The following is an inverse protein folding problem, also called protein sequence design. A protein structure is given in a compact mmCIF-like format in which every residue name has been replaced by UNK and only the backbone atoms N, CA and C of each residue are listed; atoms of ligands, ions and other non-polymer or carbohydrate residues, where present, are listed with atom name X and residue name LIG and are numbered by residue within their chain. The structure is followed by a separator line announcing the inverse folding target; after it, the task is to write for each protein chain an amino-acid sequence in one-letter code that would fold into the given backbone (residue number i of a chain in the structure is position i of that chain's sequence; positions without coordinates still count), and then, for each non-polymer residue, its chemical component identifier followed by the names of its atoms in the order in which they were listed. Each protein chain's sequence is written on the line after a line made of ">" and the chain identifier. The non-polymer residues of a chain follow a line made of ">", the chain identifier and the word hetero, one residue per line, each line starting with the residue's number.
data_IF_248297782882
#
_entry.id   IF_248297782882
#
_cell.length_a   1.000
_cell.length_b   1.000
_cell.length_c   1.000
_cell.angle_alpha   90.00
_cell.angle_beta   90.00
_cell.angle_gamma   90.00
#
_symmetry.space_group_name_H-M   'P 1'
#
loop_
_entity.id
_entity.type
_entity.pdbx_description
1 polymer ?
#
# COMPACT_ATOMS: atom_id res chain seq x y z
N UNK A 1 2.56 -9.05 -12.83
CA UNK A 1 3.35 -8.37 -12.43
C UNK A 1 3.37 -8.62 -10.99
N UNK A 2 4.51 -8.38 -10.76
CA UNK A 2 5.05 -8.57 -9.31
C UNK A 2 4.89 -7.51 -8.20
N UNK A 3 4.40 -7.22 -7.37
CA UNK A 3 4.25 -6.94 -6.25
C UNK A 3 4.33 -6.75 -4.96
N UNK A 4 5.40 -6.12 -3.97
CA UNK A 4 5.71 -6.10 -3.06
C UNK A 4 5.03 -5.19 -2.13
N UNK A 5 4.01 -5.60 -1.21
CA UNK A 5 3.21 -4.94 -0.62
C UNK A 5 3.17 -5.35 0.52
N UNK A 6 3.31 -4.44 1.65
CA UNK A 6 3.42 -4.13 3.14
C UNK A 6 1.64 -3.91 3.75
N UNK A 7 1.46 -5.05 4.57
CA UNK A 7 0.35 -4.52 5.31
C UNK A 7 0.33 -4.75 6.73
N UNK A 8 -0.30 -3.71 7.56
CA UNK A 8 -0.40 -2.87 8.51
C UNK A 8 -1.44 -3.37 9.43
N UNK A 9 -1.75 -4.24 10.26
CA UNK A 9 -2.73 -4.60 10.91
C UNK A 9 -2.52 -4.97 12.09
N UNK A 10 -2.94 -4.38 13.15
CA UNK A 10 -2.62 -5.15 14.79
C UNK A 10 -3.29 -6.49 15.27
N UNK A 11 -4.47 -7.12 14.34
CA UNK A 11 -4.71 -8.51 14.34
C UNK A 11 -3.87 -9.26 13.07
N UNK A 12 -3.38 -10.32 13.47
CA UNK A 12 -2.76 -11.40 12.76
C UNK A 12 -3.88 -11.90 12.04
N UNK A 13 -5.24 -12.07 12.15
CA UNK A 13 -5.91 -12.51 11.61
C UNK A 13 -6.61 -11.68 10.43
N UNK A 14 -6.88 -10.36 10.69
CA UNK A 14 -7.10 -9.61 9.67
C UNK A 14 -5.83 -9.23 8.80
N UNK A 15 -4.46 -9.32 8.79
CA UNK A 15 -3.37 -9.73 8.02
C UNK A 15 -3.66 -10.08 7.19
N UNK A 16 -3.93 -11.20 7.53
CA UNK A 16 -4.43 -13.13 7.25
C UNK A 16 -5.16 -12.45 5.67
N UNK A 17 -6.67 -11.88 6.07
CA UNK A 17 -7.85 -11.97 5.75
C UNK A 17 -7.30 -10.98 4.12
N UNK A 18 -6.59 -9.99 4.59
CA UNK A 18 -6.35 -8.68 3.85
C UNK A 18 -5.46 -9.71 2.62
N UNK A 19 -4.65 -10.08 3.18
CA UNK A 19 -3.67 -10.56 2.37
C UNK A 19 -3.90 -11.72 1.18
N UNK A 20 -5.10 -12.58 1.42
CA UNK A 20 -5.76 -13.45 1.05
C UNK A 20 -7.02 -13.43 -0.12
N UNK A 21 -7.44 -11.48 0.55
CA UNK A 21 -8.39 -10.70 -0.64
C UNK A 21 -7.43 -10.30 -1.50
N UNK A 22 -6.17 -9.80 -1.57
CA UNK A 22 -5.69 -9.11 -2.26
C UNK A 22 -5.26 -10.50 -3.67
N UNK A 23 -4.79 -11.64 -2.78
CA UNK A 23 -4.42 -12.27 -3.59
C UNK A 23 -5.66 -13.28 -4.75
N UNK A 24 -7.00 -13.13 -4.20
CA UNK A 24 -7.83 -13.90 -4.91
C UNK A 24 -8.58 -12.81 -6.55
N UNK A 25 -8.19 -10.93 -6.00
CA UNK A 25 -7.97 -10.22 -6.96
C UNK A 25 -7.42 -10.66 -8.44
N UNK A 26 -6.42 -11.37 -8.56
CA UNK A 26 -5.57 -11.61 -9.98
C UNK A 26 -5.36 -10.23 -10.28
N UNK A 27 -4.96 -8.93 -9.37
CA UNK A 27 -4.45 -7.90 -10.28
C UNK A 27 -3.11 -8.00 -10.04
N UNK A 28 -2.06 -8.84 -9.44
CA UNK A 28 -0.71 -9.03 -9.21
C UNK A 28 -0.56 -10.40 -8.24
N UNK A 29 0.86 -10.62 -9.00
CA UNK A 29 1.33 -11.44 -7.89
C UNK A 29 2.35 -10.86 -6.65
N UNK A 30 1.67 -11.33 -5.47
CA UNK A 30 2.31 -10.37 -4.43
C UNK A 30 3.14 -11.25 -3.12
N UNK A 31 4.28 -10.49 -2.78
CA UNK A 31 5.45 -10.61 -2.08
C UNK A 31 4.88 -10.04 -0.46
N UNK A 32 4.33 -10.17 0.16
CA UNK A 32 3.91 -9.50 1.51
C UNK A 32 4.86 -9.33 2.92
N UNK A 33 4.48 -7.95 2.76
CA UNK A 33 5.73 -8.06 4.04
C UNK A 33 4.89 -7.25 5.28
N UNK A 34 4.57 -7.80 6.22
CA UNK A 34 3.49 -7.75 7.89
C UNK A 34 4.17 -6.75 8.54
N UNK A 35 3.07 -5.85 9.12
CA UNK A 35 3.80 -5.18 10.42
C UNK A 35 2.61 -5.21 11.76
N UNK A 36 2.28 -4.78 12.48
CA UNK A 36 1.67 -5.25 13.57
C UNK A 36 0.95 -3.70 14.19
N UNK A 37 1.76 -2.29 13.85
CA UNK A 37 1.74 -1.20 14.32
C UNK A 37 2.26 0.07 13.09
N UNK A 38 2.29 1.25 13.29
CA UNK A 38 2.70 1.89 12.59
C UNK A 38 4.03 1.63 13.27
N UNK A 39 4.50 2.12 14.07
CA UNK A 39 5.86 1.74 14.68
C UNK A 39 6.81 0.46 14.07
N UNK A 40 6.23 -0.61 13.90
CA UNK A 40 6.58 -1.59 13.48
C UNK A 40 7.03 -1.27 11.90
N UNK A 41 5.95 -0.60 11.35
CA UNK A 41 5.86 -0.59 10.03
C UNK A 41 6.92 0.47 9.45
N UNK A 42 7.38 1.36 10.60
CA UNK A 42 8.56 2.39 9.91
C UNK A 42 9.74 1.30 9.97
N UNK A 43 9.83 0.49 11.06
CA UNK A 43 10.88 0.12 10.77
C UNK A 43 11.29 -0.93 9.65
N UNK A 44 10.49 -1.10 9.38
CA UNK A 44 10.10 -2.49 7.87
C UNK A 44 10.46 -1.38 6.48
N UNK A 45 9.55 -0.17 6.50
CA UNK A 45 9.48 0.62 5.57
C UNK A 45 10.75 0.37 5.00
N UNK A 46 10.53 -0.20 3.42
CA UNK A 46 11.82 0.58 2.93
C UNK A 46 11.12 0.70 1.19
N UNK A 47 11.50 2.38 1.22
CA UNK A 47 10.91 2.82 -0.08
C UNK A 47 11.57 2.56 -1.74
N UNK A 48 12.20 1.62 -1.53
CA UNK A 48 12.82 0.99 -3.05
C UNK A 48 12.70 0.31 -2.96
N UNK A 49 11.85 -0.77 -2.07
CA UNK A 49 11.60 -1.85 -1.97
C UNK A 49 10.34 -2.49 -2.52
N UNK A 50 9.37 -1.66 -1.74
CA UNK A 50 7.62 -1.49 -1.39
C UNK A 50 6.84 -0.59 -2.82
N UNK A 51 6.00 -1.77 -3.17
CA UNK A 51 5.47 -1.07 -4.63
C UNK A 51 3.85 -0.29 -3.74
N UNK A 52 3.63 -0.75 -2.55
CA UNK A 52 2.03 -0.49 -2.09
C UNK A 52 2.00 -0.59 -0.74
N UNK A 53 1.57 -0.12 0.09
CA UNK A 53 1.13 -0.31 1.44
C UNK A 53 -0.14 -0.08 1.71
N UNK A 54 -1.00 -1.54 2.86
CA UNK A 54 -2.54 -1.56 3.25
C UNK A 54 -2.08 -1.09 4.83
N UNK A 55 -3.09 -0.22 5.32
CA UNK A 55 -2.61 0.47 6.84
C UNK A 55 -3.92 0.15 7.23
N UNK A 56 -4.68 -0.49 8.11
CA UNK A 56 -5.51 -0.16 9.65
C UNK A 56 -5.29 1.12 9.81
N UNK A 57 -6.46 1.53 10.04
CA UNK A 57 -6.20 3.00 11.19
C UNK A 57 -5.92 2.70 12.79
N UNK A 58 -6.87 2.16 13.13
CA UNK A 58 -6.49 2.14 14.56
C UNK A 58 -5.88 0.56 15.01
N UNK A 59 -4.30 1.36 15.66
CA UNK A 59 -3.55 0.18 15.86
C UNK A 59 -2.86 0.74 17.28
N UNK A 60 -2.23 0.02 18.08
CA UNK A 60 -1.69 0.19 19.09
C UNK A 60 0.10 1.03 18.97
N UNK A 61 0.36 1.45 20.09
CA UNK A 61 1.52 2.43 19.54
C UNK A 61 1.60 3.64 18.73
N UNK A 62 1.33 3.58 17.35
CA UNK A 62 1.41 4.46 16.85
C UNK A 62 0.00 3.93 15.10
N UNK A 63 -0.94 4.24 15.55
CA UNK A 63 -1.91 4.54 14.19
C UNK A 63 -1.09 4.68 12.79
N UNK A 64 -2.06 4.44 11.66
CA UNK A 64 -1.97 4.15 10.69
C UNK A 64 -1.98 5.70 10.19
N UNK A 65 -2.89 6.74 10.23
CA UNK A 65 -2.92 7.84 10.04
C UNK A 65 -1.33 8.16 10.51
N UNK A 66 -0.61 8.02 11.35
CA UNK A 66 0.16 8.76 12.06
C UNK A 66 1.45 8.33 11.10
N UNK A 67 1.33 7.07 11.11
CA UNK A 67 2.26 6.39 10.01
C UNK A 67 2.35 7.00 8.72
N UNK A 68 1.33 6.88 7.59
CA UNK A 68 1.14 7.67 6.42
C UNK A 68 1.88 9.16 6.31
N UNK A 69 1.52 9.95 8.01
CA UNK A 69 1.99 11.39 7.60
C UNK A 69 3.92 11.19 7.98
N UNK A 70 4.24 10.39 8.85
CA UNK A 70 5.63 10.50 8.73
C UNK A 70 6.19 9.94 7.17
N UNK A 71 5.42 8.82 6.95
CA UNK A 71 6.30 8.34 5.47
C UNK A 71 5.77 9.43 4.42
N UNK A 72 4.58 10.07 4.20
CA UNK A 72 5.06 11.48 3.02
C UNK A 72 6.03 12.38 3.87
N UNK A 73 6.03 12.23 4.78
CA UNK A 73 7.72 13.84 5.49
C UNK A 73 9.01 13.35 5.16
N UNK A 74 8.96 11.93 4.57
CA UNK A 74 10.29 11.34 4.20
C UNK A 74 10.45 12.07 2.51
N UNK A 75 11.62 12.32 2.32
CA UNK A 75 11.96 12.23 1.29
C UNK A 75 11.72 11.44 -0.22
N UNK A 76 11.41 11.19 -1.02
CA UNK A 76 11.22 10.44 -2.32
C UNK A 76 10.41 9.13 -2.04
N UNK A 77 9.35 9.66 -1.10
CA UNK A 77 8.10 8.27 -1.04
C UNK A 77 6.74 8.55 -1.57
N UNK A 78 6.39 9.69 -1.97
CA UNK A 78 5.18 10.22 -3.06
C UNK A 78 4.70 9.31 -3.99
N UNK A 79 5.92 8.51 -4.59
CA UNK A 79 5.12 7.74 -5.59
C UNK A 79 4.45 6.32 -4.75
N UNK A 80 4.86 5.70 -3.76
CA UNK A 80 4.38 4.66 -3.10
C UNK A 80 2.45 4.66 -2.66
N UNK A 81 1.94 4.20 -3.30
CA UNK A 81 0.52 4.09 -2.73
C UNK A 81 0.42 3.80 -2.03
N UNK A 82 -0.12 4.24 -0.98
CA UNK A 82 -0.93 4.26 0.33
C UNK A 82 -2.30 3.86 0.28
N UNK A 83 -2.51 2.56 0.49
CA UNK A 83 -4.70 2.08 0.78
C UNK A 83 -4.58 2.63 2.56
N UNK A 84 -5.70 2.90 2.69
CA UNK A 84 -6.27 2.63 4.39
C UNK A 84 -7.10 1.74 3.82
N UNK A 85 -7.33 0.52 4.90
CA UNK A 85 -8.46 -0.69 4.59
C UNK A 85 -8.70 -0.68 6.29
N UNK A 86 -9.78 -0.42 7.02
CA UNK A 86 -10.43 -0.35 8.16
C UNK A 86 -11.67 -0.10 8.27
N UNK A 87 -12.21 -0.28 9.07
CA UNK A 87 -13.48 -0.29 9.80
C UNK A 87 -14.60 0.97 9.58
N UNK A 88 -13.38 2.65 10.19
CA UNK A 88 -13.90 3.24 10.05
C UNK A 88 -14.41 4.48 8.92
N UNK A 89 -16.01 4.88 9.30
CA UNK A 89 -16.80 5.05 8.00
C UNK A 89 -17.33 6.57 8.28
N UNK A 90 -16.63 7.45 9.34
CA UNK A 90 -16.55 8.37 9.28
C UNK A 90 -15.98 9.47 8.02
N UNK A 91 -17.43 10.24 7.13
CA UNK A 91 -16.50 10.73 6.00
C UNK A 91 -15.55 11.87 6.67
N UNK A 92 -15.44 12.65 7.83
CA UNK A 92 -14.59 13.37 8.52
C UNK A 92 -13.09 12.36 8.28
N UNK A 93 -13.07 10.90 9.02
CA UNK A 93 -11.80 10.15 8.83
C UNK A 93 -11.54 9.86 6.88
N UNK A 94 -12.17 9.85 6.31
CA UNK A 94 -11.87 9.52 4.34
C UNK A 94 -10.61 10.80 3.98
N UNK A 95 -11.79 12.06 4.31
CA UNK A 95 -10.63 13.66 4.25
C UNK A 95 -9.69 13.27 4.70
N UNK A 96 -9.67 13.31 5.94
CA UNK A 96 -7.80 13.14 6.80
C UNK A 96 -6.98 12.31 6.10
N UNK A 97 -7.68 10.78 5.65
CA UNK A 97 -6.59 10.05 5.06
C UNK A 97 -6.34 10.24 3.80
N UNK A 98 -7.32 11.18 2.85
CA UNK A 98 -6.97 11.52 1.58
C UNK A 98 -6.46 12.05 1.17
N UNK A 99 -6.77 13.62 1.93
CA UNK A 99 -6.95 14.95 1.54
C UNK A 99 -5.56 15.60 2.47
N UNK A 100 -5.71 15.66 3.57
CA UNK A 100 -4.38 15.74 4.85
C UNK A 100 -3.69 14.89 5.16
N UNK A 101 -3.42 13.38 5.23
CA UNK A 101 -2.49 13.05 5.57
C UNK A 101 -1.66 12.02 4.28
N UNK A 102 -2.08 11.82 3.27
CA UNK A 102 -2.08 11.72 2.30
C UNK A 102 -1.62 9.85 1.33
N UNK A 103 -3.02 9.62 1.83
CA UNK A 103 -2.76 8.33 1.70
C UNK A 103 -3.96 8.22 -0.16
N UNK A 104 -3.70 7.43 -0.65
CA UNK A 104 -4.21 7.18 -2.02
C UNK A 104 -5.58 6.74 -2.26
N UNK A 105 -6.07 6.10 -1.18
CA UNK A 105 -7.58 4.93 -1.15
C UNK A 105 -7.46 4.53 -0.29
N UNK A 106 -9.06 4.51 -0.03
CA UNK A 106 -9.82 4.22 1.42
C UNK A 106 -10.28 3.35 1.06
N UNK A 107 -10.20 2.01 1.89
CA UNK A 107 -11.51 1.04 1.80
C UNK A 107 -12.19 0.41 3.16
N UNK A 108 -13.43 0.24 2.88
CA UNK A 108 -14.06 -0.19 4.52
C UNK A 108 -14.33 -1.44 4.54
N UNK A 109 -13.57 -1.99 5.39
CA UNK A 109 -14.40 -3.40 6.37
C UNK A 109 -15.81 -3.40 6.14
N UNK A 110 -16.18 -4.49 6.43
CA UNK A 110 -15.41 -5.68 5.74
C UNK A 110 -16.52 -5.51 3.70
N UNK A 111 -15.60 -5.76 2.94
CA UNK A 111 -15.33 -5.27 1.86
C UNK A 111 -15.21 -7.13 0.71
N UNK A 112 -15.36 -6.99 0.01
CA UNK A 112 -15.21 -8.04 -1.54
C UNK A 112 -14.36 -7.68 -1.85
N UNK A 113 -13.90 -8.89 -3.04
CA UNK A 113 -13.01 -9.06 -3.83
C UNK A 113 -13.24 -8.16 -4.90
N UNK A 114 -14.72 -8.31 -5.18
CA UNK A 114 -14.94 -6.92 -6.60
C UNK A 114 -14.82 -5.95 -6.31
N UNK A 115 -15.03 -5.48 -4.77
CA UNK A 115 -14.77 -4.07 -4.63
C UNK A 115 -13.28 -3.71 -4.71
N UNK A 116 -12.05 -4.70 -3.73
CA UNK A 116 -10.82 -4.62 -3.88
C UNK A 116 -10.40 -4.03 -5.33
N UNK A 117 -10.88 -5.10 -6.76
CA UNK A 117 -10.38 -5.05 -7.74
C UNK A 117 -11.13 -3.70 -8.11
N UNK A 118 -11.85 -3.26 -8.31
CA UNK A 118 -12.14 -1.77 -8.56
C UNK A 118 -11.76 -0.47 -8.05
N UNK A 119 -11.43 -0.68 -7.04
CA UNK A 119 -10.55 0.60 -6.07
C UNK A 119 -9.29 0.66 -6.73
N UNK A 120 -8.60 -0.53 -6.42
CA UNK A 120 -7.28 -0.71 -6.62
C UNK A 120 -6.46 -0.82 -8.33
N UNK A 121 -7.74 -0.64 -8.86
CA UNK A 121 -7.13 -1.27 -10.50
C UNK A 121 -6.67 -0.17 -11.11
N UNK A 122 -6.90 1.44 -10.59
CA UNK A 122 -5.86 1.83 -11.40
C UNK A 122 -4.93 1.99 -10.55
N UNK A 123 -4.37 2.04 -9.39
CA UNK A 123 -2.98 2.07 -8.83
C UNK A 123 -2.55 0.70 -9.33
N UNK A 124 -3.15 -0.11 -9.32
CA UNK A 124 -1.88 -1.18 -9.66
C UNK A 124 -1.50 -0.64 -11.86
N UNK A 125 -2.30 -0.11 -12.12
CA UNK A 125 -2.06 0.30 -13.69
C UNK A 125 -0.93 1.42 -13.53
N UNK A 126 -0.76 1.84 -12.71
CA UNK A 126 0.15 2.91 -12.43
C UNK A 126 1.40 1.80 -12.10
N UNK A 127 1.44 1.71 -10.92
CA UNK A 127 2.63 0.61 -10.61
C UNK A 127 3.39 0.09 -11.43
N UNK A 128 2.24 -0.74 -12.60
CA UNK A 128 2.19 -1.65 -13.65
C UNK A 128 3.55 -0.63 -14.83
N UNK A 129 2.72 0.99 -15.05
CA UNK A 129 3.68 1.44 -15.95
C UNK A 129 4.90 1.73 -15.45
N UNK A 130 5.16 2.44 -13.81
CA UNK A 130 5.88 2.85 -13.44
C UNK A 130 7.72 1.58 -13.24
N UNK A 131 6.80 0.40 -13.19
CA UNK A 131 7.91 -0.54 -13.26
C UNK A 131 8.54 -0.74 -14.68
N UNK A 132 7.41 -0.82 -15.49
CA UNK A 132 7.68 -0.77 -16.94
C UNK A 132 8.76 0.38 -17.55
N UNK A 133 8.75 1.45 -17.14
CA UNK A 133 9.96 2.85 -17.38
C UNK A 133 11.14 2.30 -16.67
N UNK A 134 10.79 1.56 -15.74
CA UNK A 134 12.27 1.34 -14.83
C UNK A 134 13.03 0.57 -15.64
N UNK A 135 12.47 -0.58 -15.90
CA UNK A 135 12.86 -1.61 -16.57
C UNK A 135 13.12 -1.30 -17.80
N UNK A 136 12.11 -0.35 -18.63
CA UNK A 136 12.67 -0.15 -19.84
C UNK A 136 14.42 0.66 -19.96
N UNK A 137 14.30 1.44 -18.90
CA UNK A 137 15.36 2.17 -18.83
C UNK A 137 16.62 1.59 -18.62
N UNK A 138 16.38 0.44 -17.77
CA UNK A 138 17.50 -1.01 -17.57
C UNK A 138 18.05 -1.15 -18.54
N UNK A 139 16.62 -2.32 -19.50
CA UNK A 139 16.99 -2.57 -20.61
C UNK A 139 18.13 -1.76 -21.54
N UNK A 140 17.68 -0.31 -21.53
CA UNK A 140 18.46 0.80 -22.45
C UNK A 140 20.07 0.44 -22.09
N UNK A 141 19.95 0.60 -20.96
CA UNK A 141 21.49 1.26 -20.35
C UNK A 141 22.46 -0.38 -20.00
N UNK A 142 21.68 -1.02 -20.44
CA UNK A 142 22.49 -2.81 -20.52
C UNK A 142 22.60 -2.72 -21.96
N UNK A 143 21.90 -2.36 -22.92
CA UNK A 143 22.25 -2.84 -24.61
C UNK A 143 22.76 -1.76 -24.86
N UNK A 144 23.01 -0.91 -24.10
CA UNK A 144 24.23 0.51 -24.29
C UNK A 144 25.89 0.15 -24.20
N UNK A 145 26.35 -0.76 -23.04
CA UNK A 145 26.84 -1.53 -22.66
C UNK A 145 27.22 -2.54 -23.18
N UNK A 146 26.28 -3.68 -23.97
CA UNK A 146 26.78 -4.63 -24.65
C UNK A 146 27.68 -4.13 -25.97
#
# INVERSE_FOLDING_TARGET
>A
MKIRAMVIDDSRVMRNMVMQSLRKTRLAEFEFVEAEDGADALKKFNPTELDIVFADWNMPNMNGIDFVRQVRAMAGTGHIPIVMVTSEKAMGKVETALDEAGANEYICKPFTVEQLERKLSGLFNQIAQNQQKSGGFFSKLVNTNA
#
